data_IF_389141481940
#
_entry.id   IF_389141481940
#
_cell.length_a   1.000
_cell.length_b   1.000
_cell.length_c   1.000
_cell.angle_alpha   90.00
_cell.angle_beta   90.00
_cell.angle_gamma   90.00
#
_symmetry.space_group_name_H-M   'P 1'
#
loop_
_entity.id
_entity.type
_entity.pdbx_description
1 polymer ?
#
# COMPACT_ATOMS: atom_id res chain seq x y z
N UNK A 1 -22.03 0.12 -18.07
CA UNK A 1 -21.56 -0.27 -16.17
C UNK A 1 -20.36 0.36 -16.09
N UNK A 2 -20.08 1.12 -14.98
CA UNK A 2 -19.09 1.47 -14.20
C UNK A 2 -18.11 1.47 -13.46
N UNK A 3 -17.27 0.04 -13.88
CA UNK A 3 -16.47 -1.05 -12.98
C UNK A 3 -15.22 -0.32 -12.73
N UNK A 4 -14.99 0.67 -12.93
CA UNK A 4 -13.25 1.30 -12.48
C UNK A 4 -13.26 1.71 -11.16
N UNK A 5 -14.31 1.75 -10.18
CA UNK A 5 -14.66 2.28 -9.08
C UNK A 5 -14.09 0.90 -8.41
N UNK A 6 -14.10 -0.30 -8.28
CA UNK A 6 -14.02 -1.01 -7.04
C UNK A 6 -12.26 -1.62 -7.38
N UNK A 7 -11.69 -1.22 -8.57
CA UNK A 7 -10.56 -1.62 -8.62
C UNK A 7 -9.41 -1.19 -7.70
N UNK A 8 -10.25 0.41 -7.26
CA UNK A 8 -8.98 0.94 -6.19
C UNK A 8 -8.92 0.27 -5.06
N UNK A 9 -10.30 -0.13 -4.40
CA UNK A 9 -10.25 -0.85 -3.24
C UNK A 9 -9.68 -1.83 -2.88
N UNK A 10 -10.06 -2.71 -3.83
CA UNK A 10 -9.04 -4.01 -3.88
C UNK A 10 -7.89 -3.57 -3.87
N UNK A 11 -7.44 -3.29 -4.61
CA UNK A 11 -5.39 -2.54 -4.28
C UNK A 11 -5.31 -2.35 -3.20
N UNK A 12 -6.17 -1.56 -2.09
CA UNK A 12 -5.45 -1.00 -1.17
C UNK A 12 -5.77 -1.87 -0.12
N UNK A 13 -6.57 -2.81 0.33
CA UNK A 13 -6.62 -4.01 0.79
C UNK A 13 -5.04 -5.08 0.46
N UNK A 14 -5.34 -5.51 -0.48
CA UNK A 14 -3.78 -6.11 -1.12
C UNK A 14 -3.17 -5.40 -0.83
N UNK A 15 -1.88 -4.04 -1.03
CA UNK A 15 -1.09 -3.31 -0.06
C UNK A 15 -1.38 -3.44 0.89
N UNK A 16 -2.36 -3.40 1.76
CA UNK A 16 -2.18 -3.16 3.14
C UNK A 16 -1.58 -4.57 3.67
N UNK A 17 -2.37 -5.63 3.52
CA UNK A 17 -2.10 -6.86 3.68
C UNK A 17 -1.01 -7.66 3.53
N UNK A 18 -0.43 -6.96 2.30
CA UNK A 18 1.16 -7.07 1.88
C UNK A 18 2.44 -6.33 2.73
N UNK A 19 2.11 -5.38 3.26
CA UNK A 19 2.64 -4.41 4.11
C UNK A 19 2.35 -5.34 5.46
N UNK A 20 1.41 -5.25 6.17
CA UNK A 20 1.35 -6.09 7.34
C UNK A 20 1.96 -7.50 7.40
N UNK A 21 1.67 -8.35 6.44
CA UNK A 21 2.34 -9.74 6.53
C UNK A 21 4.32 -9.21 5.85
N UNK A 22 4.46 -8.73 5.63
CA UNK A 22 6.00 -7.66 5.35
C UNK A 22 6.44 -6.65 7.18
N UNK A 23 5.66 -6.96 7.75
CA UNK A 23 5.88 -6.56 8.99
C UNK A 23 5.57 -4.84 9.64
N UNK A 24 5.78 -3.97 7.95
CA UNK A 24 4.65 -2.87 8.03
C UNK A 24 3.84 -2.81 8.75
N UNK A 25 3.34 -2.28 9.87
CA UNK A 25 1.82 -2.24 9.91
C UNK A 25 1.12 -0.78 10.57
N UNK A 26 2.71 0.28 10.39
CA UNK A 26 2.31 1.65 10.63
C UNK A 26 3.36 2.20 9.86
N UNK A 27 3.06 3.42 8.87
CA UNK A 27 4.07 4.30 8.64
C UNK A 27 4.32 5.60 9.27
N UNK A 28 5.33 6.07 9.53
CA UNK A 28 5.36 7.29 9.91
C UNK A 28 4.51 7.27 11.17
N UNK A 29 3.95 6.66 12.13
CA UNK A 29 3.72 6.40 13.33
C UNK A 29 1.76 6.59 12.81
N UNK A 30 1.37 6.53 11.66
CA UNK A 30 -0.09 6.18 11.16
C UNK A 30 -0.32 4.82 10.93
N UNK A 31 -0.80 4.51 11.44
CA UNK A 31 -1.83 3.07 10.87
C UNK A 31 -2.13 2.75 9.35
N UNK A 32 -1.82 2.09 8.26
CA UNK A 32 -2.01 2.03 7.27
C UNK A 32 -3.35 2.09 6.96
N UNK A 33 -4.39 1.45 7.41
CA UNK A 33 -5.97 1.71 7.50
C UNK A 33 -6.23 3.11 7.66
N UNK A 34 -5.25 4.09 7.89
CA UNK A 34 -5.45 5.38 8.30
C UNK A 34 -4.75 6.50 6.96
N UNK A 35 -3.84 5.61 6.50
CA UNK A 35 -3.24 5.78 5.39
C UNK A 35 -3.81 5.98 3.88
N UNK A 36 -3.63 7.13 2.87
CA UNK A 36 -4.25 6.98 1.65
C UNK A 36 -3.53 6.12 0.99
N UNK A 37 -4.31 5.35 0.13
CA UNK A 37 -4.13 4.20 -0.97
C UNK A 37 -2.23 4.85 -1.96
N UNK A 38 -2.72 5.99 -1.73
CA UNK A 38 -0.97 6.57 -2.65
C UNK A 38 -0.04 6.60 -1.79
N UNK A 39 -0.28 6.44 -0.26
CA UNK A 39 1.14 6.28 0.71
C UNK A 39 1.62 4.88 0.48
N UNK A 40 -0.06 3.88 0.39
CA UNK A 40 0.12 2.70 0.38
C UNK A 40 0.86 2.56 -0.24
N UNK A 41 0.73 2.76 -1.78
CA UNK A 41 1.21 2.26 -2.83
C UNK A 41 2.94 2.44 -3.17
N UNK A 42 3.23 4.09 -2.26
CA UNK A 42 4.46 4.46 -2.54
C UNK A 42 5.41 3.84 -1.44
N UNK A 43 4.91 3.68 -0.30
CA UNK A 43 5.75 2.52 0.64
C UNK A 43 6.00 1.26 -0.13
N UNK A 44 4.94 0.24 -0.65
CA UNK A 44 5.05 -0.86 -1.37
C UNK A 44 5.78 -0.27 -2.48
N UNK A 45 5.80 0.28 -3.29
CA UNK A 45 6.86 0.66 -3.87
C UNK A 45 8.06 0.51 -3.55
N UNK A 46 8.29 1.49 -2.74
CA UNK A 46 9.37 1.56 -2.04
C UNK A 46 10.52 0.30 -1.19
N UNK A 47 9.46 -0.80 -0.65
CA UNK A 47 9.26 -1.87 0.22
C UNK A 47 9.29 -2.94 -0.89
N UNK A 48 8.90 -3.36 -2.10
CA UNK A 48 8.78 -3.90 -3.18
C UNK A 48 10.06 -4.30 -4.03
N UNK A 49 10.44 -2.44 -4.07
CA UNK A 49 11.96 -2.58 -5.27
C UNK A 49 13.12 -2.04 -4.61
N UNK A 50 14.16 -3.44 -3.37
CA UNK A 50 15.07 -2.74 -3.53
C UNK A 50 16.65 -2.34 -4.05
N UNK A 51 16.06 -1.66 -5.49
CA UNK A 51 16.78 -1.80 -6.60
C UNK A 51 16.46 -0.54 -7.05
N UNK A 52 15.80 0.45 -6.74
CA UNK A 52 15.10 2.00 -7.02
C UNK A 52 16.23 2.61 -6.85
N UNK A 53 17.33 2.48 -5.99
CA UNK A 53 17.67 3.31 -5.47
C UNK A 53 19.80 3.30 -6.34
N UNK A 54 19.95 3.04 -7.00
CA UNK A 54 20.98 2.79 -8.01
C UNK A 54 20.43 3.80 -9.31
#
# INVERSE_FOLDING_TARGET
MNEKKNLCDTKRDQVIEELVSNGVFKIDGKQLYELPLQLLMQEYETFGNPEAQM
#
